data_IF_052632023510
#
_entry.id   IF_052632023510
#
_cell.length_a   1.000
_cell.length_b   1.000
_cell.length_c   1.000
_cell.angle_alpha   90.00
_cell.angle_beta   90.00
_cell.angle_gamma   90.00
#
_symmetry.space_group_name_H-M   'P 1'
#
loop_
_entity.id
_entity.type
_entity.pdbx_description
1 polymer ?
#
# COMPACT_ATOMS: atom_id res chain seq x y z
N UNK A 1 -16.02 -5.96 -17.58
CA UNK A 1 -15.68 -6.29 -16.33
C UNK A 1 -14.53 -5.07 -15.73
N UNK A 2 -14.88 -4.70 -14.67
CA UNK A 2 -14.22 -3.27 -13.97
C UNK A 2 -13.68 -3.51 -13.38
N UNK A 3 -12.47 -2.84 -13.39
CA UNK A 3 -11.05 -2.81 -12.53
C UNK A 3 -11.43 -2.22 -11.58
N UNK A 4 -10.85 -2.70 -10.15
CA UNK A 4 -11.04 -2.06 -8.73
C UNK A 4 -10.33 -0.94 -9.30
N UNK A 5 -9.79 -0.47 -9.99
CA UNK A 5 -9.14 1.05 -10.00
C UNK A 5 -9.93 1.61 -10.90
N UNK A 6 -10.26 3.32 -11.64
CA UNK A 6 -10.13 3.66 -13.07
C UNK A 6 -9.01 3.75 -14.06
N UNK A 7 -9.61 3.93 -15.02
CA UNK A 7 -8.65 3.96 -16.32
C UNK A 7 -7.48 4.74 -16.21
N UNK A 8 -7.47 6.30 -15.76
CA UNK A 8 -7.41 7.17 -14.87
C UNK A 8 -6.12 6.89 -14.28
N UNK A 9 -6.74 6.69 -13.21
CA UNK A 9 -5.50 5.77 -12.39
C UNK A 9 -4.47 4.68 -12.63
N UNK A 10 -4.88 4.00 -13.47
CA UNK A 10 -4.11 3.15 -13.80
C UNK A 10 -3.02 3.46 -15.00
N UNK A 11 -3.39 4.44 -15.46
CA UNK A 11 -2.71 5.29 -16.35
C UNK A 11 -1.47 5.72 -15.84
N UNK A 12 -1.88 6.34 -14.23
CA UNK A 12 -1.24 7.27 -13.90
C UNK A 12 0.00 6.44 -12.79
N UNK A 13 -0.51 4.69 -12.58
CA UNK A 13 0.57 4.13 -12.14
C UNK A 13 1.30 3.49 -13.41
N UNK A 14 0.90 3.10 -14.43
CA UNK A 14 1.56 2.86 -14.94
C UNK A 14 2.69 4.00 -15.79
N UNK A 15 2.66 5.20 -15.50
CA UNK A 15 4.12 5.95 -15.97
C UNK A 15 4.54 6.41 -14.69
N UNK A 16 4.25 6.16 -13.25
CA UNK A 16 4.60 6.50 -12.38
C UNK A 16 5.57 5.36 -11.68
N UNK A 17 4.92 4.19 -11.84
CA UNK A 17 5.54 2.93 -11.47
C UNK A 17 7.02 2.64 -11.57
N UNK A 18 7.74 2.99 -12.41
CA UNK A 18 9.69 2.78 -12.32
C UNK A 18 10.11 3.58 -11.24
N UNK A 19 9.29 5.15 -11.00
CA UNK A 19 9.53 6.14 -10.39
C UNK A 19 9.58 5.99 -9.17
N UNK A 20 8.41 5.06 -8.99
CA UNK A 20 8.10 4.59 -6.98
C UNK A 20 9.07 3.25 -6.66
N UNK A 21 9.26 3.01 -7.78
CA UNK A 21 10.24 1.36 -7.49
C UNK A 21 11.43 1.99 -7.17
N UNK A 22 11.89 3.12 -7.83
CA UNK A 22 13.77 3.52 -7.97
C UNK A 22 13.74 4.15 -6.31
N UNK A 23 12.61 4.38 -6.13
CA UNK A 23 12.65 5.33 -4.36
C UNK A 23 12.07 4.45 -3.49
N UNK A 24 11.54 3.16 -3.50
CA UNK A 24 11.19 2.16 -2.70
C UNK A 24 11.89 1.97 -1.63
N UNK A 25 13.18 2.08 -1.56
CA UNK A 25 13.85 1.81 -0.42
C UNK A 25 13.44 3.20 1.21
N UNK A 26 13.03 4.44 0.28
CA UNK A 26 13.07 5.61 1.11
C UNK A 26 11.51 5.32 1.36
N UNK A 27 10.78 4.63 0.40
CA UNK A 27 9.33 4.62 0.97
C UNK A 27 9.12 3.81 2.00
N UNK A 28 9.74 2.76 2.50
CA UNK A 28 9.65 1.86 3.20
C UNK A 28 10.38 2.52 4.91
N UNK A 29 11.53 3.18 4.33
CA UNK A 29 12.17 3.98 5.61
C UNK A 29 11.42 4.56 5.86
N UNK A 30 10.78 6.09 5.13
CA UNK A 30 9.72 6.71 6.11
C UNK A 30 8.79 6.31 6.34
N UNK A 31 7.82 5.12 6.11
CA UNK A 31 6.17 4.52 6.09
C UNK A 31 6.81 3.55 7.66
N UNK A 32 8.38 2.89 7.88
CA UNK A 32 8.55 2.70 8.94
C UNK A 32 8.55 3.49 10.43
N UNK A 33 8.99 4.86 10.53
CA UNK A 33 8.91 5.73 11.09
C UNK A 33 7.61 6.75 11.48
N UNK A 34 7.01 6.32 10.68
CA UNK A 34 5.23 6.07 10.72
C UNK A 34 4.61 5.54 11.22
N UNK A 35 4.61 4.34 11.03
CA UNK A 35 4.03 3.15 11.70
C UNK A 35 4.39 2.87 13.13
N UNK A 36 5.62 2.94 13.30
CA UNK A 36 6.40 2.89 14.66
C UNK A 36 6.01 4.31 15.56
N UNK A 37 5.80 5.65 15.67
CA UNK A 37 5.13 6.76 16.10
C UNK A 37 3.77 6.25 16.32
N UNK A 38 2.62 5.69 15.73
CA UNK A 38 1.36 5.61 15.64
C UNK A 38 1.40 4.57 16.47
N UNK A 39 2.05 3.38 16.59
CA UNK A 39 1.59 2.32 16.98
C UNK A 39 2.59 2.62 18.74
N UNK A 40 2.89 3.70 19.27
CA UNK A 40 3.78 3.96 20.36
C UNK A 40 4.77 3.14 20.80
N UNK A 41 5.00 2.64 22.63
CA UNK A 41 6.22 2.49 22.45
C UNK A 41 5.95 0.83 22.93
N UNK A 42 4.74 0.41 22.48
CA UNK A 42 4.42 -1.29 23.17
C UNK A 42 4.47 -1.86 21.80
N UNK A 43 5.13 -1.83 20.72
CA UNK A 43 5.03 -2.14 19.49
C UNK A 43 6.25 -3.64 20.16
N UNK A 44 6.06 -5.00 19.45
CA UNK A 44 7.31 -5.45 19.63
C UNK A 44 8.27 -5.23 18.65
N UNK A 45 9.69 -5.81 18.81
CA UNK A 45 10.45 -5.75 17.84
C UNK A 45 10.43 -5.77 16.87
N UNK A 46 10.58 -4.59 16.09
CA UNK A 46 11.11 -4.81 14.55
C UNK A 46 9.58 -4.93 14.29
N UNK A 47 8.51 -4.74 14.59
CA UNK A 47 7.20 -5.20 13.65
C UNK A 47 7.29 -4.01 13.06
N UNK A 48 7.42 -2.95 13.01
CA UNK A 48 6.82 -1.84 12.24
C UNK A 48 7.56 -1.75 11.26
N UNK A 49 8.88 -2.24 10.80
CA UNK A 49 10.46 -2.10 10.17
C UNK A 49 9.62 -3.50 8.83
N UNK A 50 8.62 -4.65 9.52
CA UNK A 50 8.30 -5.87 8.89
C UNK A 50 7.31 -5.37 7.98
N UNK A 51 6.39 -4.58 8.57
CA UNK A 51 4.95 -4.16 8.35
C UNK A 51 5.20 -3.18 7.26
N UNK A 52 6.29 -2.28 7.68
CA UNK A 52 6.35 -1.47 6.28
C UNK A 52 6.69 -2.13 5.06
N UNK A 53 8.03 -2.81 5.39
CA UNK A 53 8.28 -3.24 4.09
C UNK A 53 7.13 -4.18 3.19
N UNK A 54 6.50 -5.12 4.21
CA UNK A 54 6.00 -6.28 3.24
C UNK A 54 4.23 -5.11 2.67
N UNK A 55 4.34 -4.04 3.29
CA UNK A 55 3.25 -3.62 2.76
C UNK A 55 3.36 -2.85 1.57
N UNK A 56 4.47 -1.70 1.65
CA UNK A 56 5.03 -1.39 -0.04
C UNK A 56 5.74 -2.50 -0.73
N UNK A 57 5.67 -3.28 -0.67
CA UNK A 57 6.03 -4.51 -1.79
C UNK A 57 5.12 -4.93 -1.83
N UNK A 58 4.04 -5.24 -1.17
CA UNK A 58 2.40 -5.77 -1.59
C UNK A 58 1.81 -4.49 -2.42
N UNK A 59 2.07 -3.25 -2.41
CA UNK A 59 1.57 -2.34 -3.46
C UNK A 59 2.17 -1.98 -4.17
N UNK A 60 3.39 -2.61 -4.29
CA UNK A 60 3.98 -2.12 -5.94
C UNK A 60 4.20 -3.46 -6.20
N UNK A 61 3.78 -4.82 -5.93
CA UNK A 61 3.84 -5.85 -6.95
C UNK A 61 1.92 -6.13 -7.37
N UNK A 62 1.53 -5.63 -6.54
CA UNK A 62 0.07 -5.32 -6.69
C UNK A 62 -0.28 -3.86 -7.79
N UNK A 63 0.53 -3.12 -8.01
CA UNK A 63 0.57 -1.74 -9.23
C UNK A 63 0.72 -2.57 -10.32
N UNK A 64 1.94 -3.21 -10.28
CA UNK A 64 2.40 -3.68 -11.20
C UNK A 64 1.22 -4.70 -12.33
N UNK A 65 0.67 -5.48 -11.22
CA UNK A 65 -0.19 -6.38 -11.92
C UNK A 65 -1.34 -5.66 -12.49
N UNK A 66 -2.09 -4.45 -11.87
CA UNK A 66 -3.29 -4.02 -12.31
C UNK A 66 -2.45 -3.02 -13.51
N UNK A 67 -1.28 -2.78 -13.57
CA UNK A 67 -0.74 -2.21 -15.00
C UNK A 67 -0.88 -3.19 -16.29
N UNK A 68 -0.33 -4.41 -15.80
CA UNK A 68 0.09 -5.54 -16.92
C UNK A 68 -1.53 -6.13 -16.97
N UNK A 69 -2.55 -5.88 -16.48
CA UNK A 69 -3.46 -6.34 -16.50
C UNK A 69 -4.84 -6.03 -16.05
N UNK A 70 -4.97 -5.28 -15.34
CA UNK A 70 -6.34 -4.63 -14.97
C UNK A 70 -6.48 -5.36 -13.57
N UNK A 71 -6.01 -6.41 -13.41
CA UNK A 71 -6.46 -6.79 -12.09
C UNK A 71 -5.56 -7.36 -11.03
N UNK A 72 -6.11 -7.29 -9.15
CA UNK A 72 -5.39 -7.89 -8.64
C UNK A 72 -4.96 -9.29 -8.32
N UNK A 73 -3.42 -9.23 -8.48
CA UNK A 73 -3.07 -10.30 -8.35
C UNK A 73 -3.32 -11.45 -6.79
N UNK A 74 -3.23 -12.23 -7.23
CA UNK A 74 -3.88 -13.84 -5.64
C UNK A 74 -2.49 -12.76 -5.27
N UNK A 75 -3.29 -13.23 -3.81
CA UNK A 75 -2.66 -12.77 -2.61
C UNK A 75 -2.80 -13.67 -1.16
N UNK A 76 -3.78 -14.62 -1.47
CA UNK A 76 -3.87 -16.15 -0.44
C UNK A 76 -2.51 -15.56 0.84
N UNK A 77 -1.76 -16.56 0.35
CA UNK A 77 -0.38 -16.31 0.58
C UNK A 77 0.26 -15.45 1.20
N UNK A 78 -0.17 -13.71 0.91
CA UNK A 78 0.55 -12.95 1.83
C UNK A 78 -0.83 -12.44 2.06
N UNK A 79 -1.57 -12.78 2.68
CA UNK A 79 -2.66 -12.16 3.24
C UNK A 79 -2.47 -13.24 4.48
N UNK A 80 -2.23 -14.12 4.62
CA UNK A 80 -1.46 -15.87 5.43
C UNK A 80 -0.16 -15.21 5.95
N UNK A 81 0.41 -15.09 5.97
CA UNK A 81 1.83 -14.41 6.10
C UNK A 81 1.71 -13.45 6.70
N UNK A 82 0.68 -11.75 6.56
CA UNK A 82 0.51 -11.13 7.54
C UNK A 82 -0.16 -11.26 8.48
N UNK A 83 -1.01 -12.30 8.36
CA UNK A 83 -1.68 -12.74 9.70
C UNK A 83 -0.74 -13.19 10.75
N UNK A 84 0.18 -13.94 10.17
CA UNK A 84 0.86 -14.69 10.64
C UNK A 84 2.18 -13.54 11.72
N UNK A 85 2.53 -12.67 10.94
CA UNK A 85 3.25 -11.22 11.38
C UNK A 85 2.10 -10.26 12.44
N UNK A 86 0.78 -10.55 12.30
CA UNK A 86 0.13 -9.99 13.10
C UNK A 86 0.43 -8.54 12.48
N UNK A 87 0.33 -8.02 11.25
CA UNK A 87 -0.12 -7.47 10.71
C UNK A 87 -1.68 -7.46 9.78
N UNK A 88 -2.42 -6.23 10.24
CA UNK A 88 -3.84 -6.15 10.83
C UNK A 88 -4.35 -4.58 10.14
N UNK A 89 -5.92 -4.74 10.17
CA UNK A 89 -6.32 -3.59 9.95
C UNK A 89 -5.64 -2.10 10.26
N UNK A 90 -5.06 -2.08 11.41
CA UNK A 90 -4.34 -0.90 11.86
C UNK A 90 -3.00 -0.57 11.01
N UNK A 91 -2.58 -1.47 11.01
CA UNK A 91 -1.29 -1.07 9.95
C UNK A 91 -2.04 -0.64 8.36
N UNK A 92 -2.77 -1.14 7.80
CA UNK A 92 -3.25 -1.08 7.20
C UNK A 92 -3.85 0.62 6.62
N UNK A 93 -5.09 0.51 8.33
CA UNK A 93 -5.35 2.63 8.34
C UNK A 93 -3.95 3.26 7.93
N UNK A 94 -3.23 2.95 9.14
CA UNK A 94 -2.11 3.79 9.15
C UNK A 94 -1.22 3.88 7.87
N UNK A 95 -0.71 3.05 7.53
CA UNK A 95 -0.08 2.78 5.92
C UNK A 95 -1.06 3.77 5.15
N UNK A 96 -2.58 3.90 4.48
CA UNK A 96 -3.03 4.39 3.88
C UNK A 96 -3.01 5.71 4.11
N UNK A 97 -3.35 6.09 5.20
CA UNK A 97 -3.29 7.50 5.50
C UNK A 97 -2.28 8.36 5.45
N UNK A 98 -0.79 7.68 5.58
CA UNK A 98 0.64 8.13 5.77
C UNK A 98 1.26 7.94 4.64
N UNK A 99 0.08 7.31 3.31
CA UNK A 99 1.01 7.05 1.97
C UNK A 99 0.97 8.47 0.94
N UNK A 100 -0.27 9.41 1.04
CA UNK A 100 0.38 10.75 -0.15
C UNK A 100 1.43 11.74 0.72
N UNK A 101 1.40 12.05 1.90
CA UNK A 101 2.36 12.74 2.46
C UNK A 101 3.57 12.14 2.02
N UNK A 102 3.92 10.71 2.36
CA UNK A 102 4.71 10.11 2.04
C UNK A 102 5.79 10.12 0.56
N UNK A 103 4.43 9.50 -0.41
CA UNK A 103 4.97 10.00 -1.83
C UNK A 103 5.28 11.35 -1.88
N UNK A 104 4.42 11.93 -1.04
CA UNK A 104 5.11 13.87 -1.99
C UNK A 104 6.09 14.10 -1.29
N UNK A 105 6.79 13.77 -0.19
CA UNK A 105 7.94 13.49 0.16
C UNK A 105 9.30 13.58 -0.45
N UNK A 106 9.10 12.33 -0.78
CA UNK A 106 9.76 10.94 -1.17
C UNK A 106 10.27 11.57 -2.71
N UNK A 107 8.90 11.41 -3.34
CA UNK A 107 8.94 11.47 -4.77
C UNK A 107 9.44 13.18 -5.21
N UNK A 108 9.30 14.08 -4.49
CA UNK A 108 9.35 15.57 -4.62
C UNK A 108 8.03 16.44 -5.08
N UNK A 109 8.42 17.93 -4.91
CA UNK A 109 7.42 18.71 -5.77
C UNK A 109 7.08 18.41 -6.73
N UNK A 110 8.06 18.25 -7.35
CA UNK A 110 7.78 18.26 -9.13
C UNK A 110 6.62 16.98 -9.59
N UNK A 111 6.22 16.26 -8.29
CA UNK A 111 5.44 14.75 -8.95
C UNK A 111 3.95 15.59 -8.43
N UNK A 112 2.92 15.73 -9.66
CA UNK A 112 1.58 15.84 -9.15
C UNK A 112 0.71 15.56 -7.44
N UNK A 113 -0.01 16.21 -6.78
CA UNK A 113 -0.50 15.54 -6.35
C UNK A 113 -1.50 13.97 -6.45
N UNK A 114 -1.88 13.83 -7.86
CA UNK A 114 -3.18 13.36 -8.56
C UNK A 114 -1.98 12.23 -8.16
N UNK A 115 -0.40 11.80 -8.69
CA UNK A 115 -0.24 10.82 -8.43
C UNK A 115 0.52 10.06 -7.71
N UNK A 116 0.23 10.41 -6.02
CA UNK A 116 0.52 10.18 -4.95
C UNK A 116 -1.26 9.63 -4.26
N UNK A 117 -2.41 10.48 -4.75
CA UNK A 117 -3.67 10.07 -4.36
C UNK A 117 -4.11 8.87 -4.99
N UNK A 118 -3.56 8.49 -7.06
CA UNK A 118 -3.51 7.33 -7.17
C UNK A 118 -2.90 6.21 -6.90
N UNK A 119 -2.09 6.24 -6.13
CA UNK A 119 -0.84 5.09 -5.43
C UNK A 119 -1.96 4.81 -3.92
N UNK A 120 -2.48 5.71 -3.16
CA UNK A 120 -3.17 5.67 -2.33
C UNK A 120 -4.51 5.11 -2.30
N UNK A 121 -5.55 5.31 -3.55
CA UNK A 121 -6.75 4.86 -3.68
C UNK A 121 -6.46 3.12 -4.14
N UNK A 122 -4.97 2.91 -4.68
CA UNK A 122 -4.43 1.42 -5.54
C UNK A 122 -4.93 0.96 -4.12
N UNK A 123 -3.83 1.29 -3.57
CA UNK A 123 -3.64 0.98 -1.54
C UNK A 123 -5.12 0.29 -1.32
N UNK A 124 -5.82 1.13 -1.40
CA UNK A 124 -7.20 0.82 -0.82
C UNK A 124 -8.21 -0.25 -1.50
N UNK A 125 -7.99 -0.16 -2.80
CA UNK A 125 -8.28 -1.33 -3.53
C UNK A 125 -7.71 -2.62 -3.39
N UNK A 126 -6.58 -2.58 -2.96
CA UNK A 126 -6.12 -3.54 -2.70
C UNK A 126 -6.84 -4.23 -1.68
N UNK A 127 -6.13 -3.76 -0.22
CA UNK A 127 -6.78 -3.90 0.56
C UNK A 127 -8.61 -4.66 0.54
N UNK A 128 -9.40 -3.77 0.45
CA UNK A 128 -10.30 -4.08 -0.03
C UNK A 128 -10.68 -5.66 -0.29
N UNK A 129 -9.93 -5.85 -1.40
CA UNK A 129 -9.74 -7.40 -2.31
C UNK A 129 -9.55 -8.19 -1.17
N UNK A 130 -9.04 -7.75 -0.25
CA UNK A 130 -7.90 -8.66 0.90
C UNK A 130 -9.05 -9.10 1.55
N UNK A 131 -9.89 -8.02 2.23
CA UNK A 131 -10.95 -8.35 3.24
C UNK A 131 -12.17 -7.97 3.29
N UNK A 132 -12.64 -8.00 1.90
CA UNK A 132 -14.44 -8.08 1.57
C UNK A 132 -14.95 -9.01 2.76
N UNK A 133 -15.00 -9.67 3.08
CA UNK A 133 -15.99 -10.79 3.43
C UNK A 133 -16.47 -10.32 5.06
N UNK A 134 -15.73 -9.66 5.64
CA UNK A 134 -15.69 -9.02 7.58
C UNK A 134 -16.53 -8.53 7.33
N UNK A 135 -17.02 -8.03 6.59
CA UNK A 135 -18.29 -7.18 6.34
C UNK A 135 -19.24 -7.69 6.30
N UNK A 136 -19.26 -8.45 4.77
CA UNK A 136 -20.36 -9.10 5.04
C UNK A 136 -21.04 -10.20 5.74
N UNK A 137 -19.96 -10.80 6.72
CA UNK A 137 -19.95 -11.73 7.85
C UNK A 137 -20.75 -10.93 8.78
N UNK A 138 -20.22 -9.65 9.20
CA UNK A 138 -20.98 -8.88 10.52
C UNK A 138 -22.25 -8.31 10.14
N UNK A 139 -22.55 -8.65 9.15
CA UNK A 139 -24.25 -8.15 8.54
C UNK A 139 -25.27 -9.84 9.00
#
# INVERSE_FOLDING_TARGET
>A
MSSPISDNARHILARSLPFVQHHKDRIIERMELHLRGAVGDVEPFGQSAVAAMLLVQLLLDQARSLVESGEVAAADGIRDEHRALEIDGRHYSRFGDALVPILRDVLGASVPREVAVAWCDTFWAVVRHFEPQKEVASA
#
